data_IF_783430738947
#
_entry.id   IF_783430738947
#
_cell.length_a   1.000
_cell.length_b   1.000
_cell.length_c   1.000
_cell.angle_alpha   90.00
_cell.angle_beta   90.00
_cell.angle_gamma   90.00
#
_symmetry.space_group_name_H-M   'P 1'
#
loop_
_entity.id
_entity.type
_entity.pdbx_description
1 polymer ?
#
# COMPACT_ATOMS: atom_id res chain seq x y z
N UNK A 1 -29.84 -40.65 -86.52
CA UNK A 1 -29.21 -41.70 -85.79
C UNK A 1 -28.10 -41.43 -85.22
N UNK A 2 -27.58 -40.61 -83.43
CA UNK A 2 -28.19 -41.36 -82.54
C UNK A 2 -27.97 -42.31 -81.82
N UNK A 3 -26.52 -42.88 -81.76
CA UNK A 3 -26.12 -43.89 -80.44
C UNK A 3 -24.80 -43.53 -80.12
N UNK A 4 -23.76 -44.24 -78.87
CA UNK A 4 -24.34 -44.35 -77.65
C UNK A 4 -23.22 -44.38 -77.05
N UNK A 5 -22.49 -43.62 -75.72
CA UNK A 5 -21.73 -44.27 -74.51
C UNK A 5 -20.10 -43.79 -74.79
N UNK A 6 -19.05 -43.70 -73.78
CA UNK A 6 -19.17 -43.18 -72.90
C UNK A 6 -17.82 -42.76 -71.71
N UNK A 7 -18.11 -42.59 -71.05
CA UNK A 7 -16.27 -42.30 -70.26
C UNK A 7 -15.52 -40.94 -70.64
N UNK A 8 -14.41 -40.31 -69.59
CA UNK A 8 -14.67 -40.61 -68.14
C UNK A 8 -13.91 -38.97 -67.82
N UNK A 9 -14.52 -38.84 -66.41
CA UNK A 9 -13.86 -37.49 -65.71
C UNK A 9 -12.65 -37.53 -65.16
N UNK A 10 -11.44 -37.26 -65.28
CA UNK A 10 -10.22 -37.35 -65.08
C UNK A 10 -10.41 -35.50 -64.57
N UNK A 11 -10.47 -35.09 -63.30
CA UNK A 11 -9.95 -34.28 -62.30
C UNK A 11 -8.53 -33.88 -62.10
N UNK A 12 -7.42 -33.77 -62.89
CA UNK A 12 -6.17 -33.37 -62.71
C UNK A 12 -6.41 -32.41 -61.59
N UNK A 13 -5.94 -32.92 -60.85
CA UNK A 13 -5.72 -31.84 -59.24
C UNK A 13 -4.06 -31.56 -59.11
N UNK A 14 -3.80 -30.77 -59.80
CA UNK A 14 -1.81 -30.40 -59.43
C UNK A 14 -1.89 -29.74 -57.78
N UNK A 15 -1.91 -30.67 -57.22
CA UNK A 15 -1.82 -30.15 -55.54
C UNK A 15 -0.12 -30.14 -55.99
N UNK A 16 0.82 -29.32 -56.16
CA UNK A 16 2.56 -29.30 -55.46
C UNK A 16 2.40 -29.17 -54.28
N UNK A 17 2.07 -30.54 -53.48
CA UNK A 17 3.16 -30.79 -52.18
C UNK A 17 4.51 -31.03 -51.91
N UNK A 18 4.93 -29.77 -51.76
CA UNK A 18 6.18 -29.46 -50.76
C UNK A 18 6.52 -30.45 -50.37
N UNK A 19 7.66 -31.55 -50.45
CA UNK A 19 7.97 -32.92 -49.56
C UNK A 19 9.19 -32.30 -48.74
N UNK A 20 9.01 -31.01 -48.08
CA UNK A 20 10.03 -30.97 -47.53
C UNK A 20 9.71 -29.32 -46.33
N UNK A 21 9.05 -29.33 -45.05
CA UNK A 21 8.29 -28.48 -44.54
C UNK A 21 7.70 -28.60 -43.54
N UNK A 22 7.42 -29.38 -42.53
CA UNK A 22 6.29 -29.11 -41.33
C UNK A 22 6.63 -27.94 -40.62
N UNK A 23 6.23 -26.83 -40.61
CA UNK A 23 5.75 -25.55 -40.07
C UNK A 23 6.01 -25.43 -38.94
N UNK A 24 6.96 -26.13 -38.22
CA UNK A 24 7.52 -25.68 -36.78
C UNK A 24 7.44 -24.41 -36.14
N UNK A 25 6.84 -23.80 -35.49
CA UNK A 25 6.76 -22.42 -35.49
C UNK A 25 7.89 -21.95 -34.86
N UNK A 26 8.74 -20.86 -34.81
CA UNK A 26 9.78 -20.86 -34.25
C UNK A 26 9.99 -20.69 -32.96
N UNK A 27 11.11 -21.66 -32.36
CA UNK A 27 11.24 -21.56 -30.66
C UNK A 27 11.49 -19.28 -30.61
N UNK A 28 10.41 -19.63 -29.81
CA UNK A 28 10.33 -18.45 -28.87
C UNK A 28 10.34 -18.58 -27.28
N UNK A 29 10.49 -17.05 -26.51
CA UNK A 29 10.44 -16.87 -25.23
C UNK A 29 9.85 -16.39 -24.94
N UNK A 30 8.51 -16.22 -23.99
CA UNK A 30 7.54 -16.13 -23.17
C UNK A 30 7.77 -14.51 -22.97
N UNK A 31 8.67 -14.98 -21.71
CA UNK A 31 9.12 -13.97 -20.73
C UNK A 31 9.81 -12.71 -21.41
N UNK A 32 9.25 -11.50 -21.28
CA UNK A 32 9.88 -10.53 -21.71
C UNK A 32 10.81 -9.73 -20.79
N UNK A 33 10.37 -9.97 -19.19
CA UNK A 33 10.43 -9.00 -18.11
C UNK A 33 10.84 -10.39 -17.11
N UNK A 34 11.63 -9.61 -15.82
CA UNK A 34 11.37 -10.42 -14.66
C UNK A 34 10.21 -9.74 -13.66
N UNK A 35 9.57 -10.11 -12.97
CA UNK A 35 9.08 -8.93 -11.78
C UNK A 35 10.06 -8.36 -10.87
N UNK A 36 9.86 -7.41 -9.86
CA UNK A 36 11.05 -7.12 -8.90
C UNK A 36 10.69 -7.77 -7.91
N UNK A 37 11.97 -8.20 -7.25
CA UNK A 37 11.94 -9.33 -6.05
C UNK A 37 12.20 -8.23 -5.06
N UNK A 38 11.99 -8.43 -4.10
CA UNK A 38 11.81 -7.72 -2.70
C UNK A 38 12.56 -8.35 -1.47
N UNK A 39 13.42 -7.82 -0.77
CA UNK A 39 14.28 -8.15 0.12
C UNK A 39 13.53 -8.99 1.45
N UNK A 40 14.38 -10.26 1.63
CA UNK A 40 13.47 -11.05 2.40
C UNK A 40 12.38 -11.95 1.95
N UNK A 41 11.52 -11.50 0.85
CA UNK A 41 10.81 -12.07 0.59
C UNK A 41 10.61 -13.05 -0.32
N UNK A 42 9.81 -14.13 0.13
CA UNK A 42 9.82 -15.52 -1.02
C UNK A 42 9.95 -14.81 -2.61
N UNK A 43 10.61 -15.13 -3.66
CA UNK A 43 10.95 -15.26 -4.81
C UNK A 43 10.17 -15.86 -5.83
N UNK A 44 9.35 -16.04 -7.00
CA UNK A 44 9.34 -16.94 -7.38
C UNK A 44 8.93 -16.32 -9.15
N UNK A 45 9.94 -16.71 -10.22
CA UNK A 45 9.62 -16.42 -11.90
C UNK A 45 10.00 -17.86 -12.20
N UNK A 46 9.00 -17.84 -13.39
CA UNK A 46 9.02 -18.94 -14.19
C UNK A 46 9.10 -18.66 -16.28
N UNK A 47 10.22 -19.32 -16.46
CA UNK A 47 10.24 -18.87 -17.86
C UNK A 47 9.26 -19.95 -18.52
N UNK A 48 8.80 -19.60 -19.64
CA UNK A 48 8.59 -20.87 -20.89
C UNK A 48 8.83 -19.84 -22.37
N UNK A 49 8.70 -21.25 -23.07
CA UNK A 49 9.16 -20.95 -24.49
C UNK A 49 7.91 -21.57 -25.06
N UNK A 50 7.50 -21.28 -26.21
CA UNK A 50 6.54 -21.99 -27.33
C UNK A 50 7.29 -22.21 -28.69
N UNK A 51 6.54 -22.79 -29.78
CA UNK A 51 7.21 -22.87 -30.75
C UNK A 51 8.38 -24.03 -30.81
N UNK A 52 9.43 -24.53 -31.88
CA UNK A 52 10.12 -25.20 -32.17
C UNK A 52 9.90 -26.84 -31.66
N UNK A 53 10.79 -27.71 -31.36
CA UNK A 53 11.05 -28.91 -31.12
C UNK A 53 10.87 -29.17 -29.42
N UNK A 54 9.99 -29.88 -28.65
CA UNK A 54 10.26 -30.36 -27.32
C UNK A 54 11.21 -31.47 -27.01
N UNK A 55 12.21 -31.40 -26.11
CA UNK A 55 11.82 -30.73 -24.89
C UNK A 55 12.53 -29.43 -24.99
N UNK A 56 12.34 -28.65 -23.97
CA UNK A 56 13.05 -27.32 -23.60
C UNK A 56 13.82 -27.20 -22.78
N UNK A 57 15.54 -27.16 -22.64
CA UNK A 57 16.20 -26.79 -21.85
C UNK A 57 16.56 -25.06 -21.75
N UNK A 58 16.30 -24.69 -20.81
CA UNK A 58 16.79 -23.22 -20.11
C UNK A 58 18.20 -23.74 -19.28
N UNK A 59 18.92 -22.45 -19.45
CA UNK A 59 20.09 -21.83 -18.97
C UNK A 59 20.34 -20.59 -18.84
N UNK A 60 20.88 -19.96 -17.33
CA UNK A 60 20.80 -18.46 -16.97
C UNK A 60 22.14 -18.37 -16.91
N UNK A 61 22.76 -17.03 -17.44
CA UNK A 61 23.84 -16.78 -16.93
C UNK A 61 23.29 -15.37 -15.98
N UNK A 62 24.93 -14.78 -14.91
CA UNK A 62 24.73 -14.17 -14.02
C UNK A 62 24.69 -14.46 -13.01
N UNK A 63 24.84 -13.33 -12.38
CA UNK A 63 25.44 -13.77 -10.62
C UNK A 63 23.45 -13.30 -10.09
N UNK A 64 23.18 -13.94 -9.50
CA UNK A 64 21.83 -14.17 -8.70
C UNK A 64 22.10 -13.63 -7.38
N UNK A 65 21.11 -12.93 -6.80
CA UNK A 65 21.02 -12.06 -5.48
C UNK A 65 21.71 -13.11 -4.64
N UNK A 66 22.38 -13.07 -3.56
CA UNK A 66 22.45 -14.03 -2.55
C UNK A 66 20.85 -14.48 -2.51
N UNK A 67 20.50 -15.57 -1.68
CA UNK A 67 19.19 -16.53 -1.67
C UNK A 67 18.17 -16.90 -2.73
N UNK A 68 18.78 -16.70 -3.64
CA UNK A 68 18.09 -16.70 -5.22
C UNK A 68 18.79 -18.19 -5.56
N UNK A 69 18.70 -18.90 -6.34
CA UNK A 69 18.58 -20.15 -7.30
C UNK A 69 18.03 -20.28 -7.93
N UNK A 70 18.30 -20.95 -9.75
CA UNK A 70 17.70 -21.23 -10.84
C UNK A 70 17.36 -22.44 -11.08
N UNK A 71 16.62 -22.93 -11.57
CA UNK A 71 16.69 -24.83 -11.89
C UNK A 71 15.22 -24.92 -12.71
N UNK A 72 15.66 -25.88 -13.60
CA UNK A 72 14.96 -26.12 -14.37
C UNK A 72 13.96 -25.11 -15.24
N UNK A 73 14.16 -23.86 -15.47
CA UNK A 73 13.55 -22.78 -15.86
C UNK A 73 12.86 -22.00 -15.04
N UNK A 74 13.34 -22.14 -13.92
CA UNK A 74 12.53 -21.29 -12.74
C UNK A 74 13.70 -20.48 -11.72
N UNK A 75 13.38 -19.58 -11.36
CA UNK A 75 13.99 -18.95 -10.29
C UNK A 75 13.49 -18.94 -9.02
N UNK A 76 13.72 -19.33 -7.94
CA UNK A 76 13.23 -19.86 -6.66
C UNK A 76 14.43 -18.82 -5.54
N UNK A 77 13.31 -18.65 -4.19
CA UNK A 77 14.11 -18.28 -3.14
C UNK A 77 13.79 -17.50 -2.34
N UNK A 78 14.57 -16.64 -1.44
CA UNK A 78 14.62 -15.82 -0.73
C UNK A 78 15.76 -14.60 -1.00
N UNK A 79 15.72 -13.40 -1.50
CA UNK A 79 16.84 -12.56 -1.58
C UNK A 79 17.61 -11.54 -0.25
N UNK A 80 18.46 -11.95 -0.34
CA UNK A 80 19.33 -11.35 0.93
C UNK A 80 19.98 -10.17 0.53
N UNK A 81 20.05 -9.55 -0.71
CA UNK A 81 20.86 -8.36 -1.03
C UNK A 81 19.84 -7.47 -2.07
N UNK A 82 20.03 -6.34 -1.86
CA UNK A 82 19.01 -5.35 -2.69
C UNK A 82 20.55 -5.24 -3.93
N UNK A 83 19.59 -4.85 -5.19
CA UNK A 83 20.61 -4.42 -6.44
C UNK A 83 19.91 -4.78 -8.09
N UNK A 84 20.16 -4.32 -8.75
CA UNK A 84 19.76 -4.42 -10.56
C UNK A 84 21.09 -5.84 -10.31
N UNK A 85 20.45 -6.71 -11.10
CA UNK A 85 21.23 -8.28 -11.59
C UNK A 85 21.12 -8.40 -12.90
N UNK A 86 21.72 -8.17 -14.03
CA UNK A 86 21.56 -8.25 -14.96
C UNK A 86 21.92 -9.88 -15.65
N UNK A 87 21.16 -10.63 -15.70
CA UNK A 87 20.56 -11.81 -15.99
C UNK A 87 20.63 -12.19 -18.18
N UNK A 88 21.30 -13.06 -18.38
CA UNK A 88 21.38 -13.73 -19.36
C UNK A 88 20.46 -14.86 -19.67
N UNK A 89 19.06 -15.33 -20.10
CA UNK A 89 18.41 -16.65 -20.15
C UNK A 89 18.44 -17.17 -21.25
N UNK A 90 18.56 -18.32 -21.78
CA UNK A 90 18.67 -19.04 -22.76
C UNK A 90 18.23 -20.21 -22.89
N UNK A 91 17.17 -20.47 -24.11
CA UNK A 91 15.93 -21.77 -24.48
C UNK A 91 16.72 -22.25 -25.45
N UNK A 92 17.12 -23.34 -25.43
CA UNK A 92 17.59 -24.32 -26.48
C UNK A 92 16.32 -25.82 -26.39
N UNK A 93 16.19 -25.65 -27.58
CA UNK A 93 15.01 -26.72 -28.15
C UNK A 93 15.53 -28.05 -28.39
N UNK A 94 14.71 -29.19 -28.56
CA UNK A 94 15.08 -30.43 -28.81
C UNK A 94 15.81 -30.84 -30.61
N UNK A 95 15.69 -30.20 -31.05
CA UNK A 95 16.33 -29.84 -32.56
C UNK A 95 17.72 -29.00 -32.29
N UNK A 96 17.82 -28.70 -31.23
CA UNK A 96 19.07 -27.53 -30.97
C UNK A 96 18.80 -26.23 -31.46
N UNK A 97 18.26 -25.55 -31.97
CA UNK A 97 17.46 -24.11 -31.93
C UNK A 97 17.49 -23.32 -30.89
N UNK A 98 18.30 -22.37 -30.73
CA UNK A 98 18.55 -21.25 -29.14
C UNK A 98 18.04 -20.10 -29.62
N UNK A 99 17.26 -19.51 -28.70
CA UNK A 99 17.03 -18.33 -28.57
C UNK A 99 17.68 -17.60 -27.19
N UNK A 100 18.14 -16.07 -26.87
CA UNK A 100 18.66 -15.70 -26.00
C UNK A 100 17.93 -14.22 -25.52
N UNK A 101 17.72 -13.86 -24.09
CA UNK A 101 17.01 -13.11 -23.64
C UNK A 101 17.94 -12.55 -22.73
N UNK A 102 18.04 -10.80 -23.21
CA UNK A 102 18.41 -10.13 -21.53
C UNK A 102 17.04 -9.90 -21.07
N UNK A 103 17.97 -9.86 -19.37
CA UNK A 103 16.81 -9.72 -18.10
C UNK A 103 17.58 -8.89 -17.90
N UNK A 104 16.85 -8.66 -16.38
CA UNK A 104 17.20 -7.59 -15.42
C UNK A 104 16.46 -7.64 -13.97
N UNK A 105 16.92 -8.59 -13.27
CA UNK A 105 16.08 -8.98 -11.79
C UNK A 105 16.48 -7.09 -11.12
N UNK A 106 15.40 -6.98 -10.19
CA UNK A 106 15.74 -5.70 -9.39
C UNK A 106 15.34 -6.37 -8.20
N UNK A 107 15.80 -6.25 -6.93
CA UNK A 107 15.53 -6.47 -5.93
C UNK A 107 15.49 -5.26 -5.13
N UNK A 108 14.99 -4.50 -4.43
CA UNK A 108 14.52 -3.05 -3.59
C UNK A 108 14.52 -3.64 -2.35
N UNK A 109 13.73 -2.60 -1.82
CA UNK A 109 13.18 -2.98 -0.45
C UNK A 109 11.64 -3.34 -0.75
N UNK A 110 10.79 -3.53 -0.13
CA UNK A 110 9.34 -3.90 0.07
C UNK A 110 8.48 -2.51 -0.56
N UNK A 111 7.64 -1.76 -1.18
CA UNK A 111 6.94 -0.57 -1.10
C UNK A 111 6.40 -0.47 0.12
N UNK A 112 6.01 0.78 0.67
CA UNK A 112 5.29 1.02 2.03
C UNK A 112 3.95 0.28 1.57
N UNK A 113 3.14 -0.03 2.14
CA UNK A 113 1.43 0.54 2.15
C UNK A 113 0.87 1.84 1.50
N UNK A 114 -0.54 1.70 1.09
CA UNK A 114 -1.08 3.04 0.54
C UNK A 114 -2.54 3.16 1.21
N UNK A 115 -2.35 4.41 1.34
CA UNK A 115 -4.04 5.06 1.26
C UNK A 115 -4.55 5.42 -0.05
N UNK A 116 -5.16 4.63 -0.54
CA UNK A 116 -5.95 5.44 -1.45
C UNK A 116 -7.61 5.90 -1.04
N UNK A 117 -7.16 7.81 -1.29
CA UNK A 117 -8.84 8.34 -0.63
C UNK A 117 -9.68 8.27 -2.42
N UNK A 118 -10.90 7.28 -1.99
CA UNK A 118 -11.99 7.23 -3.64
C UNK A 118 -12.64 8.34 -3.04
N UNK A 119 -12.99 9.52 -3.95
CA UNK A 119 -14.54 10.19 -3.95
C UNK A 119 -14.85 10.89 -4.98
N UNK A 120 -16.00 11.22 -5.98
CA UNK A 120 -16.76 11.61 -7.06
C UNK A 120 -15.74 12.46 -7.94
N UNK A 121 -15.17 12.51 -9.14
CA UNK A 121 -13.77 13.09 -9.92
C UNK A 121 -14.80 14.05 -10.81
N UNK A 122 -16.00 14.19 -10.04
CA UNK A 122 -16.52 15.45 -10.67
C UNK A 122 -16.52 16.39 -9.39
N UNK A 123 -17.58 17.56 -9.81
CA UNK A 123 -18.02 18.19 -8.93
C UNK A 123 -19.31 17.81 -8.27
N UNK A 124 -19.53 18.03 -7.03
CA UNK A 124 -20.56 17.74 -6.13
C UNK A 124 -21.30 18.60 -5.22
N UNK A 125 -22.47 18.59 -5.04
CA UNK A 125 -23.71 19.56 -4.77
C UNK A 125 -24.36 18.83 -3.16
N UNK A 126 -24.20 17.63 -3.37
CA UNK A 126 -24.56 17.19 -2.00
C UNK A 126 -23.88 16.18 -1.61
N UNK A 127 -24.27 15.30 0.09
CA UNK A 127 -23.42 14.40 0.68
C UNK A 127 -22.76 13.57 -0.58
N UNK A 128 -21.71 12.94 0.03
CA UNK A 128 -21.02 11.93 -1.04
C UNK A 128 -20.34 10.85 0.29
N UNK A 129 -20.04 9.65 -0.06
CA UNK A 129 -18.88 8.68 0.36
C UNK A 129 -17.76 9.10 0.13
N UNK A 130 -16.78 9.53 1.02
CA UNK A 130 -15.64 9.01 1.10
C UNK A 130 -15.35 7.57 1.62
N UNK A 131 -14.21 6.84 0.38
CA UNK A 131 -13.90 5.68 0.60
C UNK A 131 -12.15 5.60 1.13
N UNK A 132 -11.74 5.16 2.02
CA UNK A 132 -10.43 4.88 2.27
C UNK A 132 -10.58 3.64 2.13
N UNK A 133 -9.28 3.40 1.12
CA UNK A 133 -8.64 1.89 0.88
C UNK A 133 -7.14 1.56 1.06
N UNK A 134 -7.15 0.67 1.53
CA UNK A 134 -5.45 0.44 1.51
C UNK A 134 -5.35 -0.64 0.72
N UNK A 135 -3.89 -0.72 0.40
CA UNK A 135 -3.81 -1.22 -0.88
C UNK A 135 -2.26 -1.17 -1.15
N UNK A 136 -1.29 -1.84 -2.29
CA UNK A 136 -0.05 -2.54 -2.57
C UNK A 136 0.92 -3.59 -1.41
N UNK A 137 0.49 -2.97 0.11
CA UNK A 137 1.20 -4.19 1.18
C UNK A 137 -0.14 -4.28 1.92
N UNK A 138 0.08 -5.07 2.89
CA UNK A 138 -0.23 -5.61 4.12
C UNK A 138 0.25 -4.45 5.25
N UNK A 139 -1.06 -3.89 5.96
CA UNK A 139 -0.84 -2.87 7.21
C UNK A 139 -1.53 -3.54 8.33
N UNK A 140 -1.10 -3.46 9.66
CA UNK A 140 -1.81 -3.72 11.01
C UNK A 140 -2.13 -2.64 11.13
N UNK A 141 -2.16 -1.47 11.18
CA UNK A 141 -3.28 -0.34 11.06
C UNK A 141 -2.43 1.19 10.51
N UNK A 142 -3.23 2.29 10.58
CA UNK A 142 -2.60 3.38 10.16
C UNK A 142 -3.14 4.68 11.18
N UNK A 143 -2.46 5.51 11.15
CA UNK A 143 -2.85 7.22 11.18
C UNK A 143 -2.73 8.11 10.00
N UNK A 144 -3.81 8.47 10.43
CA UNK A 144 -4.44 9.58 9.00
C UNK A 144 -4.91 10.39 9.67
N UNK A 145 -4.27 12.28 8.84
CA UNK A 145 -5.00 13.47 9.43
C UNK A 145 -5.53 14.14 7.86
N UNK A 146 -6.37 14.57 7.83
CA UNK A 146 -6.89 15.14 6.25
C UNK A 146 -7.74 16.44 6.57
N UNK A 147 -7.15 17.66 5.82
CA UNK A 147 -8.27 18.77 5.87
C UNK A 147 -9.06 18.35 4.93
N UNK A 148 -10.37 19.06 5.62
CA UNK A 148 -11.90 18.61 4.89
C UNK A 148 -12.01 20.64 4.57
N UNK A 149 -11.42 20.68 3.97
CA UNK A 149 -11.74 21.92 2.96
C UNK A 149 -13.47 22.49 2.18
N UNK A 150 -13.90 23.58 3.03
CA UNK A 150 -15.56 22.95 2.52
C UNK A 150 -16.32 22.16 2.93
N UNK A 151 -15.95 20.97 3.88
CA UNK A 151 -16.52 19.96 3.43
C UNK A 151 -17.04 19.34 5.48
N UNK A 152 -18.34 19.10 5.69
CA UNK A 152 -17.94 18.40 6.63
C UNK A 152 -18.66 17.08 6.88
N UNK A 153 -18.00 16.46 7.98
CA UNK A 153 -18.02 14.69 8.24
C UNK A 153 -19.30 14.51 9.08
N UNK A 154 -20.21 13.46 8.47
CA UNK A 154 -21.05 12.99 9.21
C UNK A 154 -20.34 11.90 9.99
N UNK A 155 -19.64 12.29 11.50
CA UNK A 155 -18.87 11.10 12.14
C UNK A 155 -19.47 9.75 12.59
N UNK A 156 -20.46 10.22 12.83
CA UNK A 156 -21.76 9.02 12.90
C UNK A 156 -22.05 7.49 11.61
N UNK A 157 -21.59 8.55 10.57
CA UNK A 157 -21.75 7.66 9.41
C UNK A 157 -20.50 6.72 9.30
N UNK A 158 -19.50 6.66 10.28
CA UNK A 158 -18.06 6.10 9.81
C UNK A 158 -18.51 4.67 9.47
N UNK A 159 -18.09 4.15 8.52
CA UNK A 159 -17.93 2.15 8.84
C UNK A 159 -16.51 2.01 8.60
N UNK A 160 -15.62 1.09 9.67
CA UNK A 160 -14.37 1.18 9.35
C UNK A 160 -14.82 -0.72 9.45
N UNK A 161 -12.97 -1.21 8.93
CA UNK A 161 -13.37 -2.30 8.59
C UNK A 161 -12.64 -3.29 9.91
N UNK A 162 -12.94 -2.27 10.69
CA UNK A 162 -11.73 -2.95 12.27
C UNK A 162 -13.03 -2.20 13.22
N UNK A 163 -13.40 -2.76 14.46
CA UNK A 163 -14.27 -2.13 15.41
C UNK A 163 -12.91 -0.93 16.36
N UNK A 164 -11.77 -1.30 16.11
CA UNK A 164 -10.39 -0.71 16.95
C UNK A 164 -10.03 0.51 15.93
N UNK A 165 -11.07 1.53 16.03
CA UNK A 165 -10.53 2.71 15.23
C UNK A 165 -10.90 4.27 16.54
N UNK A 166 -10.36 5.46 16.48
CA UNK A 166 -10.40 6.68 16.98
C UNK A 166 -10.95 7.57 15.85
N UNK A 167 -11.95 8.24 15.91
CA UNK A 167 -11.88 9.75 14.95
C UNK A 167 -12.18 10.79 16.23
N UNK A 168 -11.79 11.56 15.20
CA UNK A 168 -11.82 13.14 16.09
C UNK A 168 -11.74 13.82 15.34
N UNK A 169 -12.87 15.16 14.89
CA UNK A 169 -12.87 16.11 14.22
C UNK A 169 -12.85 17.71 15.05
N UNK A 170 -12.32 18.02 14.68
CA UNK A 170 -12.19 19.82 14.84
C UNK A 170 -12.28 20.66 13.79
N UNK A 171 -13.79 21.53 14.07
CA UNK A 171 -14.43 22.36 12.91
C UNK A 171 -14.06 23.48 12.57
N UNK A 172 -13.33 24.09 13.47
CA UNK A 172 -12.18 25.16 13.42
C UNK A 172 -11.21 24.97 12.49
N UNK A 173 -10.61 23.84 12.85
CA UNK A 173 -9.08 24.17 11.30
C UNK A 173 -9.84 23.07 10.49
N UNK A 174 -11.02 22.22 10.38
CA UNK A 174 -11.07 21.37 9.37
C UNK A 174 -10.31 20.06 9.35
N UNK A 175 -9.43 19.71 10.48
CA UNK A 175 -9.00 19.08 10.55
C UNK A 175 -9.43 17.49 10.51
N UNK A 176 -9.78 16.44 9.93
CA UNK A 176 -10.16 15.00 10.35
C UNK A 176 -8.97 14.25 10.82
N UNK A 177 -8.88 13.37 11.72
CA UNK A 177 -7.86 12.18 12.26
C UNK A 177 -8.94 11.17 12.41
N UNK A 178 -8.27 10.04 11.76
CA UNK A 178 -8.82 8.95 12.36
C UNK A 178 -7.33 7.63 12.27
N UNK A 179 -7.37 7.50 12.94
CA UNK A 179 -6.63 6.19 13.89
C UNK A 179 -7.17 4.52 13.40
N UNK A 180 -7.19 3.69 12.63
CA UNK A 180 -7.56 2.22 12.97
C UNK A 180 -6.24 1.10 13.20
N UNK A 181 -6.72 0.24 13.88
CA UNK A 181 -5.82 -0.73 13.91
C UNK A 181 -6.44 -2.12 13.72
N UNK A 182 -5.93 -2.98 12.99
CA UNK A 182 -6.55 -3.83 12.31
C UNK A 182 -6.03 -4.92 13.20
N UNK A 183 -7.53 -5.98 13.10
CA UNK A 183 -7.02 -7.24 13.85
C UNK A 183 -6.08 -8.39 13.32
N UNK A 184 -6.11 -8.52 11.85
CA UNK A 184 -4.72 -8.77 11.22
C UNK A 184 -4.40 -7.99 9.80
N UNK A 185 -3.33 -8.42 9.79
CA UNK A 185 -2.88 -7.74 8.56
C UNK A 185 -3.81 -7.77 7.42
N UNK A 186 -3.83 -6.47 6.93
CA UNK A 186 -5.22 -6.08 5.84
C UNK A 186 -4.18 -5.09 4.45
N UNK A 187 -5.05 -5.71 3.52
CA UNK A 187 -4.85 -5.11 2.18
C UNK A 187 -5.99 -5.39 1.55
N UNK A 188 -5.74 -4.90 0.06
CA UNK A 188 -6.77 -4.53 -1.61
C UNK A 188 -8.13 -4.42 -0.72
N UNK A 189 -9.11 -3.86 0.37
CA UNK A 189 -9.90 -3.81 0.76
C UNK A 189 -9.91 -2.69 1.58
N UNK A 190 -11.68 -2.27 1.24
CA UNK A 190 -11.72 -0.66 1.88
C UNK A 190 -11.79 -0.89 3.17
N UNK A 191 -11.25 -0.16 4.15
CA UNK A 191 -10.31 0.30 5.72
C UNK A 191 -11.20 1.22 5.84
N UNK A 192 -11.77 1.91 5.60
CA UNK A 192 -13.10 3.11 5.93
C UNK A 192 -14.18 3.67 5.03
N UNK A 193 -15.61 3.79 5.12
CA UNK A 193 -16.52 4.92 4.43
C UNK A 193 -17.08 5.57 5.47
N UNK A 194 -17.18 7.38 4.81
CA UNK A 194 -17.23 8.00 5.72
C UNK A 194 -18.23 9.42 4.45
N UNK A 195 -19.48 9.78 5.34
CA UNK A 195 -20.33 10.57 4.63
C UNK A 195 -19.91 12.02 4.62
N UNK A 196 -19.44 13.32 3.59
CA UNK A 196 -19.42 13.95 3.67
C UNK A 196 -19.88 15.11 3.25
N UNK A 197 -20.56 15.97 3.61
CA UNK A 197 -21.65 17.20 3.00
C UNK A 197 -20.48 18.05 2.80
N UNK A 198 -20.71 19.15 1.75
CA UNK A 198 -20.16 20.33 0.95
C UNK A 198 -21.07 21.20 1.16
N UNK A 199 -20.01 22.23 1.76
CA UNK A 199 -20.85 23.48 2.26
C UNK A 199 -21.19 24.50 0.82
N UNK A 200 -20.57 24.20 -0.60
CA UNK A 200 -20.91 24.73 -1.42
C UNK A 200 -19.96 23.65 -2.66
N UNK A 201 -20.48 23.45 -3.81
CA UNK A 201 -20.37 23.17 -4.97
C UNK A 201 -18.65 22.90 -5.46
N UNK A 202 -18.09 22.10 -5.29
CA UNK A 202 -16.68 21.92 -4.97
C UNK A 202 -16.69 20.10 -5.86
N UNK A 203 -15.34 20.24 -6.42
CA UNK A 203 -14.72 19.25 -6.79
C UNK A 203 -13.54 18.43 -5.58
N UNK A 204 -14.14 16.99 -5.09
CA UNK A 204 -13.22 16.58 -3.84
C UNK A 204 -11.51 16.50 -4.04
N UNK A 205 -11.39 16.92 -3.34
CA UNK A 205 -9.49 16.66 -3.67
C UNK A 205 -9.05 16.83 -1.79
N UNK A 206 -8.52 15.54 -1.66
CA UNK A 206 -7.55 15.33 -0.43
C UNK A 206 -6.12 14.96 -0.50
N UNK A 207 -5.41 16.08 0.34
CA UNK A 207 -3.75 15.67 0.73
C UNK A 207 -3.85 15.39 2.44
N UNK A 208 -3.75 14.03 2.23
CA UNK A 208 -4.08 12.49 3.62
C UNK A 208 -2.38 13.10 3.80
N UNK A 209 -1.85 13.12 5.01
CA UNK A 209 -0.72 12.89 6.01
C UNK A 209 -1.45 11.33 6.72
N UNK A 210 -0.71 10.09 5.96
CA UNK A 210 -0.57 9.15 5.98
C UNK A 210 0.57 8.49 7.01
N UNK A 211 0.47 7.41 8.03
CA UNK A 211 1.54 6.68 8.78
C UNK A 211 1.25 5.58 8.82
N UNK A 212 1.63 4.36 8.48
CA UNK A 212 1.24 3.21 8.40
C UNK A 212 2.16 2.28 9.48
N UNK A 213 1.73 1.00 10.00
CA UNK A 213 2.51 0.10 10.94
C UNK A 213 2.27 -1.12 9.64
N UNK A 214 3.46 -1.43 9.42
CA UNK A 214 3.50 -3.03 8.80
C UNK A 214 2.68 -4.43 9.01
N UNK A 215 2.71 -5.71 8.63
CA UNK A 215 2.07 -6.69 9.03
C UNK A 215 2.65 -7.11 9.85
N UNK A 216 4.17 -6.78 11.00
CA UNK A 216 4.51 -6.84 12.21
C UNK A 216 4.11 -5.78 13.26
N UNK A 217 3.20 -5.05 12.81
CA UNK A 217 3.19 -3.95 13.33
C UNK A 217 4.34 -2.41 13.72
N UNK A 218 5.23 -2.84 12.81
CA UNK A 218 6.42 -1.70 13.16
C UNK A 218 6.04 -0.46 12.09
N UNK A 219 6.70 0.64 12.85
CA UNK A 219 6.15 2.18 12.09
C UNK A 219 6.59 2.42 10.80
N UNK A 220 6.25 2.47 9.90
CA UNK A 220 6.73 3.40 8.39
C UNK A 220 6.66 4.54 8.44
N UNK A 221 7.60 5.13 8.95
CA UNK A 221 8.18 6.90 8.83
C UNK A 221 8.17 7.29 9.76
N UNK A 222 7.62 8.60 9.76
CA UNK A 222 7.54 9.46 11.40
C UNK A 222 5.95 9.47 11.50
N UNK A 223 5.73 8.72 12.90
CA UNK A 223 4.95 8.51 13.56
C UNK A 223 3.79 10.21 13.57
N UNK A 224 2.57 10.17 13.75
CA UNK A 224 2.00 11.47 13.80
C UNK A 224 1.89 11.95 15.03
N UNK A 225 1.32 12.93 15.48
CA UNK A 225 1.70 13.34 16.78
C UNK A 225 0.01 13.08 17.57
N UNK A 226 -0.08 11.61 18.69
CA UNK A 226 -0.83 11.87 19.70
C UNK A 226 -0.75 12.02 21.11
N UNK A 227 -1.42 12.13 21.57
CA UNK A 227 -1.78 12.05 23.42
C UNK A 227 -1.44 10.71 24.01
N UNK A 228 -1.42 9.69 23.30
CA UNK A 228 -1.08 8.35 23.13
C UNK A 228 -0.18 7.54 21.93
N UNK A 229 0.60 6.70 22.28
CA UNK A 229 1.03 5.82 21.24
C UNK A 229 -0.04 5.01 20.80
N UNK A 230 0.52 4.91 19.66
CA UNK A 230 -0.62 3.59 18.56
C UNK A 230 -0.09 2.82 18.76
N UNK A 231 0.95 1.73 19.68
CA UNK A 231 1.19 0.32 20.05
C UNK A 231 -0.34 0.40 21.17
N UNK A 232 -0.68 0.98 21.84
CA UNK A 232 -1.80 1.20 23.11
C UNK A 232 -3.15 0.39 21.88
N UNK A 233 -3.27 0.72 20.50
CA UNK A 233 -3.97 0.77 19.98
C UNK A 233 -4.20 -0.82 19.38
N UNK A 234 -2.73 -0.56 19.04
CA UNK A 234 -2.55 -2.11 18.54
C UNK A 234 -2.73 -3.35 18.82
N UNK A 235 -2.33 -2.89 20.45
CA UNK A 235 -2.69 -4.21 21.57
C UNK A 235 -3.83 -3.91 21.65
N UNK A 236 -4.82 -3.05 21.52
CA UNK A 236 -6.12 -3.64 21.96
C UNK A 236 -6.50 -4.63 20.45
N UNK A 237 -6.50 -4.17 19.47
CA UNK A 237 -6.65 -4.84 17.91
C UNK A 237 -6.33 -6.32 17.73
N UNK A 238 -5.10 -7.00 18.51
CA UNK A 238 -4.38 -8.20 18.77
C UNK A 238 -5.23 -8.92 19.64
N UNK A 239 -5.62 -8.15 20.44
CA UNK A 239 -6.65 -9.07 21.73
C UNK A 239 -7.99 -8.93 21.94
N UNK A 240 -8.27 -8.44 20.56
CA UNK A 240 -9.66 -7.76 20.79
C UNK A 240 -10.70 -8.74 20.93
N UNK A 241 -11.41 -8.47 21.69
CA UNK A 241 -12.90 -10.06 22.17
C UNK A 241 -11.94 -11.33 22.40
N UNK A 242 -10.58 -11.47 23.34
CA UNK A 242 -10.03 -11.91 24.07
C UNK A 242 -10.39 -11.93 25.77
N UNK A 243 -10.29 -12.96 26.40
CA UNK A 243 -10.87 -13.10 27.93
C UNK A 243 -9.99 -13.69 28.91
N UNK A 244 -9.41 -13.53 29.92
CA UNK A 244 -8.20 -13.44 30.87
C UNK A 244 -7.76 -12.86 31.46
N UNK A 245 -6.84 -13.18 32.20
CA UNK A 245 -5.72 -12.42 33.68
C UNK A 245 -5.09 -11.50 32.72
N UNK A 246 -4.60 -10.37 33.32
CA UNK A 246 -3.46 -9.67 32.79
C UNK A 246 -3.42 -9.29 31.42
N UNK A 247 -4.53 -9.37 30.55
CA UNK A 247 -4.37 -9.25 29.17
C UNK A 247 -3.76 -7.91 29.13
N UNK A 248 -2.93 -8.26 27.56
CA UNK A 248 -2.71 -6.92 27.28
C UNK A 248 -3.78 -6.46 26.31
N UNK A 249 -4.07 -4.71 26.75
CA UNK A 249 -5.28 -3.89 26.02
C UNK A 249 -6.32 -3.99 27.38
N UNK A 250 -6.51 -5.02 27.94
CA UNK A 250 -7.49 -4.38 29.21
C UNK A 250 -6.80 -3.71 30.21
N UNK A 251 -7.45 -2.35 29.65
CA UNK A 251 -6.93 -1.39 30.76
C UNK A 251 -7.67 -0.75 31.40
N UNK A 252 -9.50 -1.85 31.49
CA UNK A 252 -10.45 -1.52 32.90
C UNK A 252 -10.03 -2.51 33.56
N UNK A 253 -9.35 -3.25 33.26
CA UNK A 253 -9.21 -5.01 34.43
C UNK A 253 -10.61 -5.49 34.26
N UNK A 254 -11.14 -5.59 33.65
CA UNK A 254 -12.35 -6.33 33.71
C UNK A 254 -12.02 -7.96 33.25
N UNK A 255 -11.02 -8.06 32.65
CA UNK A 255 -10.41 -9.14 32.30
C UNK A 255 -10.85 -9.42 30.88
N UNK A 256 -11.46 -8.85 29.77
CA UNK A 256 -11.73 -8.70 28.73
C UNK A 256 -11.30 -7.46 27.78
N UNK A 257 -10.95 -7.37 26.42
CA UNK A 257 -10.57 -6.43 25.62
C UNK A 257 -11.54 -5.91 24.74
N UNK A 258 -12.61 -5.11 24.99
CA UNK A 258 -13.59 -4.53 24.31
C UNK A 258 -13.63 -3.03 23.95
N UNK A 259 -15.02 -2.85 23.83
CA UNK A 259 -14.97 -1.36 23.51
C UNK A 259 -14.87 -0.38 23.98
N UNK A 260 -14.97 -0.97 25.95
CA UNK A 260 -14.66 -0.42 27.01
C UNK A 260 -13.42 0.12 27.22
N UNK A 261 -12.70 -0.81 26.53
CA UNK A 261 -10.91 -0.19 26.80
C UNK A 261 -10.65 0.72 25.44
N UNK A 262 -11.33 0.74 24.52
CA UNK A 262 -11.17 1.42 23.16
C UNK A 262 -11.46 2.91 23.51
N UNK A 263 -12.79 2.86 24.53
CA UNK A 263 -13.73 4.31 25.22
C UNK A 263 -12.34 4.71 26.37
N UNK A 264 -11.71 4.05 26.73
CA UNK A 264 -10.82 4.81 28.02
C UNK A 264 -9.68 5.00 26.90
N UNK A 265 -9.02 4.23 26.34
CA UNK A 265 -8.00 4.91 25.70
C UNK A 265 -7.89 6.36 24.23
N UNK A 266 -9.17 6.30 24.18
CA UNK A 266 -9.96 7.76 23.30
C UNK A 266 -9.57 8.99 24.40
N UNK A 267 -10.04 9.14 25.49
CA UNK A 267 -10.44 10.34 25.97
C UNK A 267 -9.45 11.14 26.11
N UNK A 268 -7.81 10.50 26.13
CA UNK A 268 -6.72 11.37 25.69
C UNK A 268 -5.92 10.85 24.41
N UNK A 269 -6.47 9.97 23.82
CA UNK A 269 -5.47 9.80 22.24
C UNK A 269 -5.10 11.25 21.50
N UNK A 270 -6.29 12.25 21.38
CA UNK A 270 -6.07 13.36 20.52
C UNK A 270 -5.75 13.68 21.44
N UNK A 271 -4.73 15.08 21.09
CA UNK A 271 -4.13 15.99 21.18
C UNK A 271 -5.33 17.28 21.26
N UNK A 272 -6.12 18.18 22.10
CA UNK A 272 -6.83 19.96 21.24
C UNK A 272 -6.09 20.39 20.73
N UNK A 273 -6.17 20.51 19.33
CA UNK A 273 -5.77 21.41 18.90
C UNK A 273 -5.49 23.00 19.59
N UNK A 274 -4.35 23.45 20.13
CA UNK A 274 -3.99 24.61 20.46
C UNK A 274 -4.04 25.50 19.45
N UNK A 275 -4.69 26.43 19.04
CA UNK A 275 -4.37 27.43 17.98
C UNK A 275 -3.07 27.82 18.02
N UNK A 276 -2.16 28.41 17.07
CA UNK A 276 -1.04 28.56 17.61
C UNK A 276 -1.32 30.05 17.94
N UNK A 277 -0.20 30.30 18.76
CA UNK A 277 -0.47 31.78 19.07
C UNK A 277 -0.23 32.73 18.08
N UNK A 278 -0.70 33.85 17.93
CA UNK A 278 -0.97 34.71 17.06
C UNK A 278 0.43 35.72 16.85
N UNK A 279 1.18 35.55 15.86
CA UNK A 279 2.63 36.79 15.61
C UNK A 279 2.35 37.90 16.15
N UNK A 280 2.41 38.36 17.36
CA UNK A 280 2.54 40.17 17.37
C UNK A 280 1.90 40.56 18.85
N UNK A 281 2.29 39.35 19.83
CA UNK A 281 1.90 40.31 21.25
C UNK A 281 3.37 40.64 21.65
N UNK A 282 3.48 41.68 21.52
CA UNK A 282 4.69 42.33 22.18
C UNK A 282 4.54 42.67 23.45
N UNK A 283 5.08 42.29 24.57
CA UNK A 283 5.34 42.48 25.87
C UNK A 283 4.72 43.76 26.05
N UNK A 284 4.02 44.40 27.13
CA UNK A 284 3.84 46.01 27.43
C UNK A 284 5.15 46.52 27.72
N UNK A 285 5.44 47.18 27.27
CA UNK A 285 7.01 47.74 27.79
C UNK A 285 7.27 48.03 29.09
N UNK A 286 7.92 47.71 29.87
CA UNK A 286 7.92 47.78 31.14
C UNK A 286 7.95 49.68 31.60
N UNK A 287 7.17 50.32 32.78
CA UNK A 287 7.24 51.43 33.14
C UNK A 287 8.78 51.11 33.39
N UNK A 288 9.05 52.52 33.29
CA UNK A 288 10.50 53.05 33.36
C UNK A 288 10.35 53.95 35.39
N UNK A 289 11.30 52.36 35.94
CA UNK A 289 11.55 53.13 37.26
C UNK A 289 12.24 54.08 37.51
N UNK A 290 11.56 55.27 37.71
CA UNK A 290 11.95 56.57 38.33
C UNK A 290 13.06 56.35 39.34
N UNK A 291 14.24 56.92 39.36
CA UNK A 291 15.18 56.70 40.39
C UNK A 291 15.17 57.89 41.89
N UNK A 292 15.09 57.54 43.01
CA UNK A 292 15.10 57.56 44.49
C UNK A 292 15.74 58.88 44.23
N UNK A 293 14.87 59.67 45.77
CA UNK A 293 15.46 61.03 46.06
C UNK A 293 16.63 60.99 46.80
N UNK A 294 17.78 61.70 46.93
CA UNK A 294 18.79 61.65 47.59
C UNK A 294 18.77 61.72 48.95
N UNK A 295 19.07 60.95 49.88
CA UNK A 295 19.02 61.47 51.27
C UNK A 295 19.35 62.45 51.97
N UNK A 296 18.81 64.00 52.45
CA UNK A 296 19.49 64.60 53.12
C UNK A 296 19.49 63.42 54.95
N UNK A 297 20.91 63.69 54.85
CA UNK A 297 21.44 63.27 56.53
C UNK A 297 22.04 64.65 57.00
N UNK A 298 21.49 65.07 58.31
CA UNK A 298 21.89 66.27 58.70
C UNK A 298 23.32 66.81 58.84
N UNK A 299 23.15 68.00 58.95
CA UNK A 299 24.88 68.71 59.47
C UNK A 299 25.26 68.29 60.77
N UNK A 300 26.10 68.84 61.26
CA UNK A 300 26.46 69.97 62.13
C UNK A 300 27.93 70.67 60.70
#
# INVERSE_FOLDING_TARGET
MRKLWLLALLLAACGTQDPTGAGVEPLRLTASSLPPAYLGEPYQALFSAEGGLRPYAFSLEGKLPQGLTFQGGRITGTPREKGQFPLTLTVEDGAKNSRVQRLTLTVSDPPPPRLTLVAPPAQVEGPFLLLGRVEVREALGFQLEVRLQDLSPDLSSLKAATPVYLLDYDPQTGLLRLDLAFLKPFKDQEAFRLLLAPAKPLTPRFSPRVVFYDKEGKLLGEALKRGRPFADLLQLAQNWGKEGKELKGDGNGDGKVDAQDLEALAKDYFPKVTAPAAPGSTPPSGREEAPPPPQEEGSP
#
